data_IF_356883097614
#
_entry.id   IF_356883097614
#
_cell.length_a   1.000
_cell.length_b   1.000
_cell.length_c   1.000
_cell.angle_alpha   90.00
_cell.angle_beta   90.00
_cell.angle_gamma   90.00
#
_symmetry.space_group_name_H-M   'P 1'
#
loop_
_entity.id
_entity.type
_entity.pdbx_description
1 polymer ?
#
# COMPACT_ATOMS: atom_id res chain seq x y z
N UNK A 1 26.90 -11.41 24.80
CA UNK A 1 26.20 -11.44 23.16
C UNK A 1 25.54 -10.07 22.59
N UNK A 2 26.41 -9.30 21.93
CA UNK A 2 26.32 -8.26 21.27
C UNK A 2 25.02 -8.07 20.83
N UNK A 3 24.80 -9.51 19.90
CA UNK A 3 23.64 -9.30 18.77
C UNK A 3 22.96 -10.66 18.77
N UNK A 4 21.32 -10.37 18.48
CA UNK A 4 20.69 -11.61 18.52
C UNK A 4 20.01 -11.46 17.21
N UNK A 5 19.84 -12.81 16.65
CA UNK A 5 19.22 -13.71 15.50
C UNK A 5 17.44 -13.84 15.74
N UNK A 6 16.64 -13.17 15.08
CA UNK A 6 15.12 -13.23 15.40
C UNK A 6 14.90 -13.66 13.66
N UNK A 7 13.68 -14.34 13.60
CA UNK A 7 12.77 -14.56 12.76
C UNK A 7 11.45 -13.96 12.89
N UNK A 8 10.95 -13.80 12.32
CA UNK A 8 9.58 -12.39 12.67
C UNK A 8 8.66 -13.54 11.97
N UNK A 9 7.66 -13.64 12.90
CA UNK A 9 6.65 -14.32 12.71
C UNK A 9 5.23 -13.94 12.14
N UNK A 10 4.99 -12.56 12.78
CA UNK A 10 3.86 -11.71 12.40
C UNK A 10 4.01 -10.66 11.34
N UNK A 11 2.99 -10.19 10.71
CA UNK A 11 3.06 -9.10 9.81
C UNK A 11 3.02 -7.81 10.53
N UNK A 12 3.12 -7.61 11.35
CA UNK A 12 2.66 -6.14 12.15
C UNK A 12 3.87 -5.23 11.91
N UNK A 13 4.64 -5.40 11.37
CA UNK A 13 6.20 -4.75 10.74
C UNK A 13 5.97 -4.41 9.50
N UNK A 14 4.87 -5.10 8.92
CA UNK A 14 5.25 -5.30 7.24
C UNK A 14 4.51 -3.32 7.30
N UNK A 15 5.19 -2.94 5.69
CA UNK A 15 6.14 -3.85 4.64
C UNK A 15 7.51 -3.36 5.25
N UNK A 16 7.57 -2.43 6.10
CA UNK A 16 9.22 -2.60 6.70
C UNK A 16 9.80 -4.08 7.06
N UNK A 17 9.03 -5.01 7.61
CA UNK A 17 9.58 -6.37 8.32
C UNK A 17 8.21 -7.42 8.01
N UNK A 18 8.47 -8.36 6.88
CA UNK A 18 7.46 -9.52 6.92
C UNK A 18 7.63 -10.51 7.73
N UNK A 19 6.30 -11.06 8.40
CA UNK A 19 6.39 -12.36 9.08
C UNK A 19 5.76 -13.50 7.68
N UNK A 20 5.54 -14.73 8.41
CA UNK A 20 5.56 -15.55 7.32
C UNK A 20 4.29 -14.66 5.91
N UNK A 21 4.77 -15.19 4.81
CA UNK A 21 4.10 -14.58 3.47
C UNK A 21 4.32 -15.71 2.41
N UNK A 22 3.12 -14.73 1.14
CA UNK A 22 3.74 -16.04 -0.22
C UNK A 22 3.95 -14.61 -0.59
N UNK A 23 4.78 -14.89 -1.16
CA UNK A 23 5.33 -13.61 -2.70
C UNK A 23 4.61 -14.03 -4.18
N UNK A 24 4.53 -13.04 -4.46
CA UNK A 24 3.23 -12.87 -5.98
C UNK A 24 3.94 -12.19 -7.07
N UNK A 25 3.75 -12.68 -8.67
CA UNK A 25 3.65 -11.65 -9.11
C UNK A 25 2.07 -11.61 -9.86
N UNK A 26 1.72 -10.71 -10.38
CA UNK A 26 0.60 -10.36 -10.26
C UNK A 26 0.18 -10.60 -11.91
N UNK A 27 -0.57 -12.04 -12.10
CA UNK A 27 -0.88 -12.69 -13.91
C UNK A 27 -0.64 -11.27 -15.00
N UNK A 28 -1.77 -10.60 -14.35
CA UNK A 28 -2.22 -9.21 -15.46
C UNK A 28 -1.33 -8.13 -15.59
N UNK A 29 -0.92 -7.95 -14.61
CA UNK A 29 0.19 -6.25 -14.81
C UNK A 29 1.31 -6.95 -14.42
N UNK A 30 1.77 -7.89 -13.50
CA UNK A 30 3.24 -8.08 -13.18
C UNK A 30 3.98 -7.90 -11.97
N UNK A 31 3.01 -6.78 -11.75
CA UNK A 31 3.35 -6.46 -9.98
C UNK A 31 4.07 -7.71 -8.83
N UNK A 32 5.15 -7.27 -8.72
CA UNK A 32 5.62 -8.36 -7.41
C UNK A 32 5.03 -7.92 -6.20
N UNK A 33 4.41 -8.74 -5.44
CA UNK A 33 3.71 -8.28 -4.19
C UNK A 33 3.25 -8.95 -2.85
N UNK A 34 3.42 -8.95 -1.57
CA UNK A 34 3.31 -9.96 -0.52
C UNK A 34 1.90 -10.22 -0.01
N UNK A 35 1.85 -11.17 0.37
CA UNK A 35 0.23 -10.97 1.02
C UNK A 35 0.50 -12.46 2.34
N UNK A 36 0.35 -11.93 3.16
CA UNK A 36 0.53 -12.18 4.79
C UNK A 36 -0.02 -13.36 5.01
N UNK A 37 0.63 -14.22 5.21
CA UNK A 37 -0.15 -15.98 5.82
C UNK A 37 0.19 -16.71 7.39
N UNK A 38 0.54 -15.47 8.13
CA UNK A 38 0.58 -15.76 9.88
C UNK A 38 -0.24 -16.65 10.44
N UNK A 39 -1.77 -16.67 9.68
CA UNK A 39 -2.44 -17.01 10.73
C UNK A 39 -2.88 -18.24 9.99
N UNK A 40 -2.14 -18.90 8.93
CA UNK A 40 -1.66 -20.36 8.46
C UNK A 40 -1.15 -21.41 9.56
N UNK A 41 -0.71 -20.67 10.46
CA UNK A 41 0.11 -21.37 11.98
C UNK A 41 -0.36 -20.98 13.08
N UNK A 42 -0.52 -22.15 13.78
CA UNK A 42 -0.84 -21.69 15.36
C UNK A 42 0.47 -20.86 16.20
N UNK A 43 0.56 -20.02 16.46
CA UNK A 43 1.54 -19.30 17.45
C UNK A 43 2.06 -20.54 17.94
N UNK A 44 3.88 -20.37 18.02
CA UNK A 44 4.56 -21.32 18.64
C UNK A 44 4.58 -22.68 18.57
N UNK A 45 3.78 -23.10 17.93
CA UNK A 45 3.81 -24.56 17.34
C UNK A 45 3.90 -25.03 16.23
N UNK A 46 3.92 -24.63 15.11
CA UNK A 46 4.30 -24.88 13.56
C UNK A 46 3.49 -25.79 13.15
N UNK A 47 2.04 -25.83 13.72
CA UNK A 47 0.96 -26.37 13.50
C UNK A 47 0.02 -25.74 12.24
N UNK A 48 0.20 -26.46 11.29
CA UNK A 48 -1.04 -25.68 10.18
C UNK A 48 -2.76 -26.09 10.41
N UNK A 49 -2.89 -24.66 10.27
CA UNK A 49 -4.60 -24.53 10.37
C UNK A 49 -5.16 -24.84 9.28
N UNK A 50 -5.71 -25.63 8.55
CA UNK A 50 -6.40 -26.11 7.19
C UNK A 50 -6.99 -25.10 7.04
N UNK A 51 -8.09 -24.61 7.99
CA UNK A 51 -9.12 -23.44 8.33
C UNK A 51 -8.56 -22.32 7.81
N UNK A 52 -7.54 -22.16 8.32
CA UNK A 52 -6.80 -20.22 8.00
C UNK A 52 -6.10 -20.40 7.05
N UNK A 53 -6.05 -21.06 5.99
CA UNK A 53 -5.17 -21.34 4.62
C UNK A 53 -5.69 -19.87 3.89
N UNK A 54 -4.48 -18.90 3.41
CA UNK A 54 -4.87 -18.24 2.28
C UNK A 54 -5.09 -18.82 1.25
N UNK A 55 -6.66 -18.72 0.94
CA UNK A 55 -6.66 -19.16 -0.67
C UNK A 55 -6.82 -18.15 -2.01
N UNK A 56 -6.62 -17.06 -1.59
CA UNK A 56 -6.87 -16.01 -2.78
C UNK A 56 -6.21 -14.59 -2.45
N UNK A 57 -6.12 -13.44 -2.87
CA UNK A 57 -5.52 -12.27 -2.81
C UNK A 57 -6.02 -11.94 -4.09
N UNK A 58 -5.69 -9.92 -4.32
CA UNK A 58 -6.42 -9.31 -5.11
C UNK A 58 -4.55 -8.45 -5.49
N UNK A 59 -4.48 -8.04 -6.31
CA UNK A 59 -3.41 -7.51 -6.77
C UNK A 59 -3.41 -5.83 -6.40
N UNK A 60 -2.03 -5.28 -5.61
CA UNK A 60 -2.36 -4.03 -5.23
C UNK A 60 -2.69 -2.89 -6.02
N UNK A 61 -1.92 -3.00 -7.37
CA UNK A 61 -1.75 -2.13 -8.59
C UNK A 61 -3.17 -2.40 -9.14
N UNK A 62 -3.36 -3.17 -9.81
CA UNK A 62 -4.71 -3.31 -10.86
C UNK A 62 -5.93 -4.29 -10.11
N UNK A 63 -5.72 -4.92 -9.13
CA UNK A 63 -7.02 -5.63 -7.95
C UNK A 63 -7.37 -6.51 -8.73
N UNK A 64 -6.73 -7.25 -10.15
CA UNK A 64 -6.98 -8.91 -10.53
C UNK A 64 -6.46 -9.89 -9.40
N UNK A 65 -7.72 -10.33 -9.27
CA UNK A 65 -7.57 -11.71 -8.55
C UNK A 65 -6.69 -12.83 -8.39
N UNK A 66 -5.83 -13.07 -7.70
CA UNK A 66 -4.81 -14.87 -7.83
C UNK A 66 -5.30 -15.78 -6.97
N UNK A 67 -5.58 -16.79 -7.21
CA UNK A 67 -5.61 -18.10 -6.60
C UNK A 67 -4.52 -18.54 -5.72
N UNK A 68 -4.41 -19.03 -4.60
CA UNK A 68 -3.12 -19.25 -4.09
C UNK A 68 -3.31 -20.33 -2.82
N UNK A 69 -3.79 -21.07 -3.89
CA UNK A 69 -4.58 -22.73 -2.85
C UNK A 69 -2.86 -23.37 -2.98
N UNK A 70 -2.26 -23.51 -4.28
CA UNK A 70 -0.87 -24.19 -4.18
C UNK A 70 0.19 -22.81 -3.75
N UNK A 71 -0.06 -21.68 -3.66
CA UNK A 71 0.84 -21.41 -3.25
C UNK A 71 1.64 -21.68 -1.83
N UNK A 72 2.94 -21.75 -1.74
CA UNK A 72 3.91 -22.15 -0.45
C UNK A 72 4.07 -20.39 -0.33
N UNK A 73 4.12 -20.36 1.50
CA UNK A 73 4.83 -19.36 2.25
C UNK A 73 6.24 -19.71 2.12
N UNK A 74 6.71 -17.93 2.62
CA UNK A 74 7.68 -17.87 3.39
C UNK A 74 8.08 -18.02 4.18
N UNK A 75 9.10 -18.36 5.35
CA UNK A 75 8.96 -18.21 6.71
C UNK A 75 9.34 -16.76 6.55
N UNK A 76 9.25 -15.31 7.95
CA UNK A 76 9.19 -14.18 7.64
C UNK A 76 10.56 -13.89 7.32
N UNK A 77 10.83 -12.96 7.58
CA UNK A 77 12.49 -12.10 7.64
C UNK A 77 13.21 -12.60 8.87
N UNK A 78 14.28 -12.70 8.45
CA UNK A 78 15.68 -12.82 9.66
C UNK A 78 16.47 -11.39 9.90
N UNK A 79 16.31 -10.98 10.97
CA UNK A 79 16.94 -9.68 11.50
C UNK A 79 17.64 -10.16 12.39
N UNK A 80 19.09 -9.34 12.58
CA UNK A 80 19.86 -9.22 13.41
C UNK A 80 19.68 -8.27 14.16
N UNK A 81 18.97 -8.28 15.49
CA UNK A 81 19.02 -7.07 16.56
C UNK A 81 20.19 -6.70 17.21
N UNK A 82 20.60 -5.90 16.95
CA UNK A 82 21.67 -5.24 18.33
C UNK A 82 21.01 -4.32 19.34
N UNK A 83 21.95 -5.04 20.55
CA UNK A 83 21.62 -4.96 21.75
C UNK A 83 21.48 -3.43 22.55
N UNK A 84 22.69 -2.99 21.92
CA UNK A 84 23.79 -1.99 22.93
C UNK A 84 22.82 -0.53 22.82
N UNK A 85 22.34 -0.69 21.54
CA UNK A 85 21.96 1.34 21.40
C UNK A 85 21.14 1.98 22.70
N UNK A 86 20.74 0.96 22.95
CA UNK A 86 19.91 1.39 24.13
C UNK A 86 20.34 1.52 25.76
N UNK A 87 21.70 0.98 25.66
CA UNK A 87 22.35 0.80 26.97
C UNK A 87 23.13 2.54 27.01
N UNK A 88 22.75 3.50 26.03
CA UNK A 88 24.13 4.46 25.96
C UNK A 88 23.01 5.53 25.28
N UNK A 89 21.76 5.74 24.93
CA UNK A 89 20.63 6.45 24.36
C UNK A 89 19.36 6.18 24.18
N UNK A 90 18.91 6.75 24.35
CA UNK A 90 17.24 6.89 24.11
C UNK A 90 16.54 6.11 22.86
N UNK A 91 15.76 5.50 22.39
CA UNK A 91 14.55 5.30 20.89
C UNK A 91 14.80 6.53 20.77
N UNK A 92 14.76 6.79 19.11
CA UNK A 92 13.98 8.10 18.76
C UNK A 92 12.61 7.29 18.15
N UNK A 93 11.76 8.65 17.99
CA UNK A 93 10.51 8.58 17.13
C UNK A 93 10.53 7.76 15.77
N UNK A 94 9.72 6.54 15.78
CA UNK A 94 9.75 5.91 14.56
C UNK A 94 10.93 4.86 14.24
N UNK A 95 11.64 4.57 15.53
CA UNK A 95 12.24 3.44 15.08
C UNK A 95 12.06 2.21 15.38
N UNK A 96 12.30 1.52 14.76
CA UNK A 96 11.86 0.01 14.85
C UNK A 96 12.53 -0.76 16.65
N UNK A 97 11.71 -0.61 17.22
CA UNK A 97 12.34 -1.38 18.86
C UNK A 97 12.40 -2.75 19.11
N UNK A 98 12.74 -3.75 19.61
CA UNK A 98 12.81 -5.05 20.33
C UNK A 98 12.97 -4.92 21.35
N UNK A 99 11.55 -5.27 22.20
CA UNK A 99 11.58 -5.30 23.69
C UNK A 99 10.52 -6.70 24.26
N UNK A 100 11.19 -6.94 25.87
CA UNK A 100 9.86 -7.86 26.22
C UNK A 100 8.70 -7.49 26.75
N UNK A 101 7.51 -8.25 26.50
CA UNK A 101 6.08 -8.02 26.53
C UNK A 101 6.22 -8.00 28.46
N UNK A 102 5.67 -6.92 29.07
CA UNK A 102 5.54 -6.75 30.00
C UNK A 102 5.02 -7.53 30.99
N UNK A 103 4.08 -7.86 30.75
CA UNK A 103 2.82 -9.19 31.27
C UNK A 103 3.45 -10.72 30.39
N UNK A 104 4.18 -10.68 29.93
CA UNK A 104 4.85 -12.55 29.18
C UNK A 104 6.27 -11.73 29.18
N UNK A 105 7.61 -11.85 29.84
CA UNK A 105 8.22 -11.55 29.59
C UNK A 105 9.65 -12.74 28.86
N UNK A 106 9.00 -13.52 28.47
CA UNK A 106 9.33 -14.57 27.59
C UNK A 106 9.10 -14.31 26.31
N UNK A 107 8.35 -13.78 25.97
CA UNK A 107 7.82 -13.16 24.28
C UNK A 107 8.40 -12.11 23.99
N UNK A 108 9.29 -11.38 23.21
CA UNK A 108 9.80 -10.70 22.28
C UNK A 108 8.60 -9.95 21.47
N UNK A 109 8.91 -8.71 21.72
CA UNK A 109 7.72 -7.86 20.69
C UNK A 109 8.79 -7.16 19.86
N UNK A 110 8.59 -6.82 18.22
CA UNK A 110 8.83 -5.59 18.02
C UNK A 110 8.06 -4.93 17.19
N UNK A 111 8.21 -3.94 17.38
CA UNK A 111 7.47 -2.33 16.77
C UNK A 111 7.94 -1.19 16.74
N UNK A 112 7.18 -0.62 15.52
CA UNK A 112 7.79 0.35 15.66
C UNK A 112 7.26 1.77 16.65
N UNK A 113 8.12 2.60 17.14
CA UNK A 113 7.93 3.95 18.18
C UNK A 113 7.42 4.96 17.66
N UNK A 114 6.64 5.18 18.47
CA UNK A 114 4.99 6.29 17.90
C UNK A 114 5.05 7.20 19.08
N UNK A 115 4.51 7.19 20.12
CA UNK A 115 5.40 7.62 20.92
C UNK A 115 6.18 7.97 22.09
N UNK A 116 6.89 8.99 22.76
CA UNK A 116 7.88 9.16 23.62
C UNK A 116 7.53 9.40 24.80
N UNK A 117 7.92 9.14 25.92
CA UNK A 117 8.07 9.71 27.26
C UNK A 117 7.13 10.85 27.55
N UNK A 118 5.79 11.28 28.01
CA UNK A 118 5.22 12.02 28.83
C UNK A 118 4.74 12.65 27.68
N UNK A 119 4.06 12.48 26.73
CA UNK A 119 3.33 12.86 25.16
C UNK A 119 2.05 11.75 25.15
N UNK A 120 1.23 12.96 25.36
CA UNK A 120 0.17 12.21 24.71
C UNK A 120 -0.17 12.23 23.33
N UNK A 121 -0.29 11.01 22.78
CA UNK A 121 -0.70 10.68 21.25
C UNK A 121 -2.57 10.50 20.81
N UNK A 122 -2.32 10.72 19.83
CA UNK A 122 -3.63 11.07 19.27
C UNK A 122 -3.66 10.60 17.66
N UNK A 123 -4.43 9.42 17.06
CA UNK A 123 -4.49 8.72 15.99
C UNK A 123 -5.99 9.53 15.04
N UNK A 124 -5.80 10.11 14.07
CA UNK A 124 -6.97 11.23 13.27
C UNK A 124 -6.70 11.19 11.53
N UNK A 125 -7.57 10.66 11.18
CA UNK A 125 -8.11 10.28 9.85
C UNK A 125 -6.64 9.75 9.23
N UNK A 126 -6.00 8.79 9.38
CA UNK A 126 -4.28 8.33 9.22
C UNK A 126 -3.29 9.08 9.59
N UNK A 127 -3.47 10.21 10.18
CA UNK A 127 -2.09 11.07 10.83
C UNK A 127 -2.11 10.70 12.52
N UNK A 128 -1.04 11.08 12.19
CA UNK A 128 -0.51 11.06 14.35
C UNK A 128 -0.08 12.56 14.66
N UNK A 129 -1.07 12.44 15.96
CA UNK A 129 -0.66 13.90 16.59
C UNK A 129 -0.49 13.73 18.04
N UNK A 130 0.78 14.77 18.60
CA UNK A 130 1.01 14.41 19.26
C UNK A 130 1.25 15.80 20.65
N UNK A 131 1.02 15.67 21.77
CA UNK A 131 1.51 16.99 22.15
C UNK A 131 1.88 16.55 24.26
N UNK A 132 2.50 17.41 24.28
CA UNK A 132 3.56 17.30 25.82
C UNK A 132 2.51 17.30 27.00
N UNK A 133 1.35 17.99 27.12
CA UNK A 133 0.79 18.66 28.21
C UNK A 133 -0.52 19.15 27.59
N UNK A 134 -2.15 18.62 28.35
CA UNK A 134 -3.16 19.71 28.00
C UNK A 134 -3.31 20.75 27.43
N UNK A 135 -2.65 21.31 27.65
CA UNK A 135 -2.42 22.99 27.44
C UNK A 135 -1.64 23.32 26.01
N UNK A 136 -1.27 22.16 25.64
CA UNK A 136 -0.41 22.36 24.04
C UNK A 136 -1.71 21.92 23.04
N UNK A 137 -1.55 22.38 22.06
CA UNK A 137 -2.14 21.86 21.07
C UNK A 137 -1.73 20.77 20.52
N UNK A 138 -2.64 19.71 19.75
CA UNK A 138 -1.87 18.34 18.92
C UNK A 138 -1.21 19.20 18.09
N UNK A 139 -0.14 18.40 17.83
CA UNK A 139 0.83 18.88 16.69
C UNK A 139 0.94 17.84 15.49
N UNK A 140 0.74 17.70 14.48
CA UNK A 140 0.74 16.63 13.43
C UNK A 140 2.59 16.47 13.31
N UNK A 141 2.62 14.77 13.65
CA UNK A 141 4.07 14.10 14.06
C UNK A 141 4.61 13.65 11.94
N UNK A 142 5.22 14.30 11.80
CA UNK A 142 6.18 14.03 10.38
C UNK A 142 7.12 13.00 10.38
N UNK A 143 7.22 12.53 9.44
CA UNK A 143 8.42 11.55 9.24
C UNK A 143 9.51 12.78 8.47
N UNK A 144 10.89 13.61 9.22
CA UNK A 144 11.37 13.70 8.55
C UNK A 144 12.24 13.95 7.82
N UNK A 145 12.63 12.01 8.17
CA UNK A 145 13.95 11.59 7.60
C UNK A 145 13.25 10.67 6.13
N UNK A 146 13.65 10.80 4.99
CA UNK A 146 13.24 10.15 3.42
C UNK A 146 13.74 8.98 4.04
N UNK A 147 14.23 7.85 4.86
CA UNK A 147 14.20 6.72 4.63
C UNK A 147 13.75 6.21 5.45
N UNK A 148 13.32 6.72 6.68
CA UNK A 148 11.77 6.20 7.49
C UNK A 148 10.56 6.62 6.55
N UNK A 149 10.28 7.36 5.99
CA UNK A 149 9.26 7.87 4.94
C UNK A 149 9.58 6.58 3.98
N UNK A 150 10.03 6.13 3.36
CA UNK A 150 10.19 5.17 2.18
C UNK A 150 9.87 3.85 3.07
N UNK A 151 10.60 3.65 4.05
CA UNK A 151 10.28 2.42 4.36
C UNK A 151 8.54 2.18 4.98
N UNK A 152 7.41 2.71 5.20
CA UNK A 152 6.55 2.75 5.44
C UNK A 152 5.80 2.85 4.15
N UNK A 153 5.93 3.22 3.25
CA UNK A 153 5.47 3.34 2.06
C UNK A 153 4.81 1.94 1.18
N UNK A 154 3.60 2.13 0.85
CA UNK A 154 2.60 1.23 0.51
C UNK A 154 2.39 1.73 -0.83
N UNK A 155 2.44 0.22 -2.06
CA UNK A 155 2.21 0.66 -3.31
C UNK A 155 0.52 1.12 -3.29
N UNK A 156 0.22 1.78 -4.18
CA UNK A 156 -1.15 2.59 -4.55
C UNK A 156 -0.85 2.28 -5.93
N UNK A 157 -0.75 2.24 -6.77
CA UNK A 157 -0.34 2.36 -8.07
C UNK A 157 1.12 2.39 -8.63
N UNK A 158 1.37 1.72 -9.19
CA UNK A 158 2.88 1.85 -10.34
C UNK A 158 2.66 1.46 -11.50
N UNK A 159 2.43 2.70 -12.72
CA UNK A 159 2.61 3.49 -14.00
C UNK A 159 3.40 2.09 -14.78
N UNK A 160 4.22 1.71 -14.00
CA UNK A 160 5.72 0.93 -15.26
C UNK A 160 5.29 -0.76 -14.74
N UNK A 161 4.19 -0.76 -14.13
CA UNK A 161 2.96 -2.21 -14.54
C UNK A 161 1.58 -2.08 -14.57
N UNK A 162 1.40 -1.64 -15.53
CA UNK A 162 0.04 -0.86 -16.63
C UNK A 162 -1.02 -2.69 -16.87
N UNK A 163 -1.91 -2.44 -16.43
CA UNK A 163 -2.87 -3.93 -16.57
C UNK A 163 -3.57 -3.62 -18.02
N UNK A 164 -2.51 -4.70 -18.81
CA UNK A 164 -2.46 -4.49 -19.86
C UNK A 164 -4.32 -4.87 -20.57
N UNK A 165 -4.44 -5.69 -20.33
CA UNK A 165 -5.97 -6.68 -20.66
C UNK A 165 -6.84 -5.67 -20.96
N UNK A 166 -7.54 -5.29 -19.64
CA UNK A 166 -8.72 -4.48 -19.27
C UNK A 166 -8.74 -2.93 -19.72
N UNK A 167 -7.07 -2.64 -20.10
CA UNK A 167 -6.76 -1.05 -20.61
C UNK A 167 -6.99 -1.34 -22.15
N UNK A 168 -6.72 -2.73 -22.68
CA UNK A 168 -7.28 -2.97 -24.45
C UNK A 168 -8.59 -2.89 -24.70
N UNK A 169 -8.95 -3.13 -23.49
CA UNK A 169 -10.59 -2.70 -23.43
C UNK A 169 -11.53 -1.91 -22.87
N UNK A 170 -10.58 -0.53 -23.12
CA UNK A 170 -11.44 0.64 -22.56
C UNK A 170 -11.11 1.16 -21.51
N UNK A 171 -11.10 0.51 -20.11
CA UNK A 171 -10.57 0.96 -19.31
C UNK A 171 -9.39 2.30 -18.90
N UNK A 172 -10.11 2.91 -18.23
CA UNK A 172 -9.30 4.66 -18.35
C UNK A 172 -8.04 4.43 -17.66
N UNK A 173 -7.09 5.26 -18.21
CA UNK A 173 -5.47 5.59 -18.17
C UNK A 173 -5.66 6.62 -16.64
N UNK A 174 -5.33 6.22 -15.12
CA UNK A 174 -4.99 6.98 -13.61
C UNK A 174 -4.33 7.83 -14.20
N UNK A 175 -3.72 8.15 -15.04
CA UNK A 175 -2.66 9.48 -15.20
C UNK A 175 -3.23 10.22 -16.66
N UNK A 176 -3.94 11.64 -16.75
CA UNK A 176 -4.28 12.21 -17.57
C UNK A 176 -4.45 13.68 -17.64
N UNK A 177 -4.13 14.17 -18.77
CA UNK A 177 -4.21 15.68 -18.82
C UNK A 177 -5.16 16.53 -18.31
N UNK A 178 -5.45 17.28 -17.49
CA UNK A 178 -6.53 17.99 -17.11
C UNK A 178 -6.40 19.90 -17.10
N UNK A 179 -7.10 20.37 -17.69
CA UNK A 179 -7.45 21.90 -16.85
C UNK A 179 -8.64 21.87 -16.00
N UNK A 180 -7.65 22.70 -14.64
CA UNK A 180 -8.51 23.53 -13.67
C UNK A 180 -9.38 24.53 -14.16
N UNK A 181 -10.49 23.75 -13.55
CA UNK A 181 -11.96 25.32 -14.37
C UNK A 181 -11.84 26.78 -14.02
N UNK A 182 -11.58 26.69 -12.65
CA UNK A 182 -11.47 28.16 -12.21
C UNK A 182 -9.56 27.80 -11.07
N UNK A 183 -8.76 28.85 -11.51
CA UNK A 183 -7.66 29.03 -10.03
C UNK A 183 -7.58 28.55 -8.68
N UNK A 184 -9.47 28.46 -8.17
CA UNK A 184 -9.34 28.59 -6.60
C UNK A 184 -10.72 27.55 -6.92
N UNK A 185 -10.80 26.53 -7.43
CA UNK A 185 -11.64 25.40 -7.65
C UNK A 185 -11.03 24.33 -7.98
N UNK A 186 -11.71 22.89 -6.89
CA UNK A 186 -10.94 21.94 -6.84
C UNK A 186 -11.49 21.08 -8.23
N UNK A 187 -12.24 21.39 -8.71
CA UNK A 187 -12.78 20.74 -10.22
C UNK A 187 -11.71 21.46 -11.27
N UNK A 188 -11.71 19.80 -12.22
CA UNK A 188 -10.78 19.78 -13.07
C UNK A 188 -11.80 18.90 -14.19
N UNK A 189 -11.29 19.42 -15.83
CA UNK A 189 -11.59 18.83 -16.75
C UNK A 189 -11.55 18.07 -17.12
N UNK A 190 -11.19 17.30 -18.22
CA UNK A 190 -10.56 16.36 -19.15
C UNK A 190 -10.06 17.36 -20.31
N UNK A 191 -8.90 17.47 -20.84
CA UNK A 191 -8.50 18.18 -22.12
C UNK A 191 -8.51 17.12 -23.42
N UNK A 192 -9.25 17.59 -24.67
CA UNK A 192 -9.18 17.40 -25.82
C UNK A 192 -7.78 17.19 -26.19
N UNK A 193 -6.98 18.28 -26.06
CA UNK A 193 -5.76 18.79 -26.73
C UNK A 193 -5.01 19.46 -25.76
N UNK A 194 -3.68 18.55 -25.52
CA UNK A 194 -3.16 19.08 -24.27
C UNK A 194 -1.78 18.52 -25.05
N UNK A 195 -0.65 19.77 -24.30
CA UNK A 195 0.93 19.48 -24.31
C UNK A 195 1.41 18.33 -24.07
N UNK A 196 1.15 17.92 -22.76
CA UNK A 196 1.20 16.26 -22.34
C UNK A 196 0.84 15.26 -23.14
N UNK A 197 2.24 14.68 -23.72
CA UNK A 197 1.98 13.24 -24.52
C UNK A 197 2.64 12.22 -23.40
N UNK A 198 1.91 10.90 -23.75
CA UNK A 198 2.11 9.74 -23.38
C UNK A 198 3.07 8.60 -24.29
N UNK A 199 4.10 8.73 -23.81
CA UNK A 199 5.02 7.56 -24.32
C UNK A 199 4.55 6.23 -23.84
N UNK A 200 4.06 5.34 -24.67
CA UNK A 200 3.07 4.06 -24.41
C UNK A 200 4.19 3.26 -24.42
N UNK A 201 5.03 3.07 -24.87
CA UNK A 201 6.34 2.13 -24.50
C UNK A 201 7.21 2.89 -23.02
N UNK A 202 7.57 3.70 -23.04
CA UNK A 202 8.43 4.24 -21.75
C UNK A 202 7.05 4.20 -20.64
N UNK A 203 6.19 4.61 -20.32
CA UNK A 203 5.08 5.01 -19.44
C UNK A 203 5.47 6.33 -19.36
N UNK A 204 6.51 7.44 -19.88
CA UNK A 204 6.61 8.69 -20.00
C UNK A 204 5.79 9.25 -19.85
N UNK A 205 5.16 10.48 -19.32
CA UNK A 205 4.60 11.80 -19.76
C UNK A 205 5.82 13.24 -19.86
N UNK A 206 5.21 13.17 -21.13
CA UNK A 206 6.74 14.65 -21.85
C UNK A 206 5.68 15.86 -22.04
N UNK A 207 5.87 17.32 -21.26
CA UNK A 207 5.47 18.18 -21.43
C UNK A 207 5.77 19.16 -22.61
N UNK A 208 5.38 19.06 -24.01
CA UNK A 208 5.46 19.57 -24.98
C UNK A 208 4.94 21.10 -25.41
N UNK A 209 4.76 21.83 -24.10
CA UNK A 209 3.85 23.22 -24.39
C UNK A 209 5.52 24.48 -24.52
N UNK A 210 5.49 25.66 -25.11
CA UNK A 210 6.17 26.54 -25.03
C UNK A 210 6.47 26.99 -23.79
N UNK A 211 7.56 27.50 -23.20
CA UNK A 211 7.86 28.09 -21.92
C UNK A 211 7.32 29.48 -22.06
N UNK A 212 6.86 29.83 -21.76
CA UNK A 212 6.72 31.36 -21.00
C UNK A 212 5.58 31.97 -22.25
N UNK A 213 4.46 31.11 -22.54
CA UNK A 213 3.62 31.31 -22.93
C UNK A 213 2.21 31.57 -21.64
N UNK A 214 1.23 33.15 -21.53
CA UNK A 214 0.53 33.07 -20.76
C UNK A 214 -0.60 32.51 -21.54
N UNK A 215 -0.70 31.05 -20.94
CA UNK A 215 -1.91 30.15 -20.73
C UNK A 215 -2.22 29.60 -20.01
N UNK A 216 -3.72 28.77 -20.23
CA UNK A 216 -4.04 27.92 -18.88
C UNK A 216 -3.10 26.84 -18.54
N UNK A 217 -3.69 27.32 -17.49
CA UNK A 217 -2.63 25.75 -16.68
C UNK A 217 -2.88 24.39 -17.03
N UNK A 218 -1.95 23.52 -17.34
CA UNK A 218 -2.07 22.02 -17.44
C UNK A 218 -1.88 21.20 -17.03
N UNK A 219 -2.80 20.36 -15.85
CA UNK A 219 -1.81 19.56 -14.97
C UNK A 219 -2.22 18.44 -15.47
N UNK A 220 -0.95 17.43 -15.19
CA UNK A 220 -1.08 15.89 -15.49
C UNK A 220 -1.40 15.74 -14.28
N UNK A 221 -2.43 14.62 -13.79
CA UNK A 221 -3.59 14.56 -12.65
C UNK A 221 -3.76 13.17 -12.38
N UNK A 222 -3.49 12.49 -11.18
CA UNK A 222 -3.95 11.01 -10.71
C UNK A 222 -5.37 11.30 -10.39
N UNK A 223 -5.90 9.76 -11.36
CA UNK A 223 -7.05 9.77 -10.54
C UNK A 223 -7.25 8.25 -10.32
N UNK A 224 -7.63 7.93 -9.05
CA UNK A 224 -7.50 6.50 -8.45
C UNK A 224 -8.61 6.03 -9.05
N UNK A 225 -9.02 5.40 -10.02
CA UNK A 225 -9.83 4.62 -10.94
C UNK A 225 -9.20 3.03 -10.51
N UNK A 226 -10.16 1.94 -9.81
CA UNK A 226 -9.98 1.22 -9.43
C UNK A 226 -10.84 0.05 -9.58
N UNK A 227 -10.63 -0.99 -10.65
CA UNK A 227 -11.37 -2.06 -11.21
C UNK A 227 -11.73 -3.00 -9.79
N UNK A 228 -13.04 -3.08 -9.90
CA UNK A 228 -14.07 -4.25 -8.91
C UNK A 228 -13.67 -5.60 -9.63
N UNK A 229 -14.14 -6.43 -8.54
CA UNK A 229 -14.28 -7.95 -9.26
C UNK A 229 -15.52 -7.64 -10.66
N UNK A 230 -16.38 -7.32 -9.95
CA UNK A 230 -17.07 -7.21 -11.35
C UNK A 230 -16.50 -6.77 -12.18
N UNK A 231 -15.80 -5.49 -12.71
CA UNK A 231 -15.59 -5.26 -14.21
C UNK A 231 -14.44 -6.31 -14.28
N UNK A 232 -13.53 -6.81 -13.84
CA UNK A 232 -12.59 -8.22 -13.83
C UNK A 232 -13.60 -9.04 -14.11
N UNK A 233 -14.99 -9.88 -13.84
CA UNK A 233 -15.52 -10.86 -14.25
C UNK A 233 -16.13 -10.56 -15.31
N UNK A 234 -16.64 -9.00 -15.73
CA UNK A 234 -17.29 -8.67 -16.91
C UNK A 234 -16.68 -8.63 -18.07
N UNK A 235 -14.93 -8.46 -18.01
CA UNK A 235 -14.38 -8.56 -19.41
C UNK A 235 -14.11 -9.66 -19.57
N UNK A 236 -13.68 -11.00 -18.56
CA UNK A 236 -13.49 -12.22 -18.99
C UNK A 236 -14.46 -13.33 -19.11
N UNK A 237 -15.53 -12.46 -18.74
CA UNK A 237 -17.13 -13.35 -19.79
C UNK A 237 -17.58 -12.44 -20.73
N UNK A 238 -17.59 -11.32 -20.77
CA UNK A 238 -17.90 -10.76 -21.91
C UNK A 238 -17.34 -9.73 -22.32
N UNK A 239 -16.03 -9.55 -22.73
CA UNK A 239 -15.12 -8.26 -23.30
C UNK A 239 -16.02 -7.46 -23.94
N UNK A 240 -17.13 -7.65 -24.86
CA UNK A 240 -17.54 -6.47 -25.78
C UNK A 240 -18.55 -5.81 -25.13
N UNK A 241 -19.30 -6.76 -24.38
CA UNK A 241 -20.27 -5.89 -23.08
C UNK A 241 -19.38 -4.85 -22.02
N UNK A 242 -18.34 -5.50 -21.83
CA UNK A 242 -17.66 -4.25 -21.12
C UNK A 242 -17.10 -3.53 -21.67
N UNK A 243 -16.76 -3.66 -22.93
CA UNK A 243 -16.24 -2.25 -23.44
C UNK A 243 -17.45 -1.28 -23.94
N UNK A 244 -18.58 -2.04 -24.44
CA UNK A 244 -20.08 -1.01 -24.28
C UNK A 244 -20.19 -0.13 -23.12
N UNK A 245 -19.82 -0.73 -21.90
CA UNK A 245 -20.23 -0.53 -20.18
C UNK A 245 -19.16 0.46 -20.30
N UNK A 246 -18.16 0.51 -20.60
CA UNK A 246 -16.96 1.34 -20.16
C UNK A 246 -17.57 2.61 -21.48
N UNK A 247 -17.69 3.03 -22.57
CA UNK A 247 -18.18 3.74 -22.94
C UNK A 247 -19.28 4.60 -22.64
N UNK A 248 -20.24 4.06 -22.42
CA UNK A 248 -21.96 4.10 -21.70
C UNK A 248 -21.82 5.16 -20.36
N UNK A 249 -21.07 4.25 -19.15
CA UNK A 249 -20.66 4.34 -17.71
C UNK A 249 -19.48 4.07 -17.09
N UNK A 250 -18.37 5.43 -17.91
CA UNK A 250 -17.38 4.91 -17.56
C UNK A 250 -17.06 5.00 -16.10
N UNK A 251 -16.12 4.44 -15.40
CA UNK A 251 -15.53 4.47 -13.91
C UNK A 251 -15.25 5.75 -13.35
N UNK A 252 -15.62 5.91 -12.27
CA UNK A 252 -15.61 7.50 -11.63
C UNK A 252 -14.19 7.05 -10.84
N UNK A 253 -12.92 8.03 -10.48
CA UNK A 253 -12.27 7.70 -9.34
C UNK A 253 -12.58 7.66 -7.95
N UNK A 254 -12.20 7.41 -7.09
CA UNK A 254 -12.75 6.79 -5.84
C UNK A 254 -11.13 7.94 -5.06
N UNK A 255 -11.77 7.60 -3.74
CA UNK A 255 -10.61 8.64 -2.52
C UNK A 255 -9.57 7.07 -2.46
N UNK A 256 -7.88 7.80 -2.01
CA UNK A 256 -7.05 6.07 -1.91
C UNK A 256 -7.64 5.82 -0.59
N UNK A 257 -7.88 4.42 -0.65
CA UNK A 257 -8.12 4.02 0.34
C UNK A 257 -7.11 2.78 1.59
N UNK A 258 -6.81 2.61 2.58
CA UNK A 258 -5.75 2.01 3.20
C UNK A 258 -5.72 0.38 2.77
N UNK A 259 -5.69 0.21 1.53
CA UNK A 259 -5.46 -1.60 0.89
C UNK A 259 -4.43 -1.54 1.03
N UNK A 260 -4.20 -2.73 1.55
CA UNK A 260 -3.07 -3.32 1.46
C UNK A 260 -3.14 -4.28 1.23
N UNK A 261 -2.26 -5.16 0.32
CA UNK A 261 -2.39 -7.03 -0.31
C UNK A 261 -2.19 -7.70 0.89
N UNK A 262 -1.42 -7.17 1.70
CA UNK A 262 -0.57 -8.11 2.67
C UNK A 262 -1.78 -8.58 4.00
N UNK A 263 -2.63 -7.39 4.18
CA UNK A 263 -3.95 -7.76 5.22
C UNK A 263 -5.27 -7.87 4.42
N UNK A 264 -5.40 -7.88 3.37
CA UNK A 264 -6.87 -8.08 2.33
C UNK A 264 -6.37 -9.50 1.32
N UNK A 265 -6.83 -10.62 2.00
CA UNK A 265 -6.73 -11.55 1.90
C UNK A 265 -7.82 -12.69 2.10
N UNK A 266 -7.98 -13.48 0.87
CA UNK A 266 -9.11 -14.79 0.93
C UNK A 266 -9.01 -15.64 1.63
N UNK A 267 -9.56 -16.72 2.45
CA UNK A 267 -9.33 -17.41 3.68
C UNK A 267 -8.71 -16.87 4.86
N UNK A 268 -8.26 -17.74 5.54
CA UNK A 268 -7.27 -17.19 6.88
C UNK A 268 -8.55 -17.13 7.82
N UNK A 269 -8.30 -16.59 9.11
CA UNK A 269 -9.13 -15.85 10.16
C UNK A 269 -9.86 -14.69 9.67
N UNK A 270 -10.87 -14.98 9.29
CA UNK A 270 -11.96 -13.60 8.98
C UNK A 270 -11.80 -12.60 9.97
N UNK A 271 -10.41 -11.88 10.70
CA UNK A 271 -10.71 -10.99 11.70
C UNK A 271 -9.50 -9.85 10.82
N UNK A 272 -9.97 -10.07 9.78
CA UNK A 272 -9.19 -8.41 9.11
C UNK A 272 -10.20 -7.82 7.81
N UNK A 273 -11.25 -7.68 8.55
CA UNK A 273 -12.01 -6.69 7.99
C UNK A 273 -12.10 -4.90 9.23
N UNK A 274 -11.39 -4.27 8.64
CA UNK A 274 -10.70 -2.70 9.25
C UNK A 274 -10.96 -1.84 7.99
#
# INVERSE_FOLDING_TARGET
YSAEAFVIPTGSMAPTLYGRHKELHCAECGVKYAVGASDELVEKTEYYVPDYKVTGAFCPNCRYYTNLQDAMPFTGDRIIVNKFPFDYGDPGRWDVIVFKYPEASQTNYIKRLVGLPGEEIQISRGDVYARKNEKEPFQILRKDNLDKQLTVQQLVYDDDYPPREILEYGWPERWSPMQQVKPVETRFEDLKQSAWELDRESRAYQFKGAAGKAGKLEWLRYQHIVPRQSEWALLQENPELFTQTMLSSPPQSRLISDYTAYNNYSGGSSSGLF
#
